data_IF_308140487359
#
_entry.id   IF_308140487359
#
_cell.length_a   1.000
_cell.length_b   1.000
_cell.length_c   1.000
_cell.angle_alpha   90.00
_cell.angle_beta   90.00
_cell.angle_gamma   90.00
#
_symmetry.space_group_name_H-M   'P 1'
#
loop_
_entity.id
_entity.type
_entity.pdbx_description
1 polymer ?
#
# COMPACT_ATOMS: atom_id res chain seq x y z
N UNK A 1 -2.19 13.01 -10.41
CA UNK A 1 -3.51 12.73 -10.73
C UNK A 1 -4.01 11.65 -12.11
N UNK A 2 -4.69 10.84 -12.03
CA UNK A 2 -4.84 10.05 -13.10
C UNK A 2 -6.13 9.85 -13.52
N UNK A 3 -6.69 9.72 -14.56
CA UNK A 3 -7.98 9.45 -14.91
C UNK A 3 -8.42 8.22 -15.51
N UNK A 4 -9.29 7.14 -14.90
CA UNK A 4 -9.50 5.81 -15.95
C UNK A 4 -11.25 6.07 -15.76
N UNK A 5 -11.15 5.41 -16.87
CA UNK A 5 -12.48 5.30 -17.92
C UNK A 5 -13.17 3.99 -17.05
N UNK A 6 -14.52 4.08 -16.70
CA UNK A 6 -14.81 3.08 -15.76
C UNK A 6 -16.21 3.03 -16.30
N UNK A 7 -17.40 1.99 -16.88
CA UNK A 7 -18.03 1.93 -17.02
C UNK A 7 -19.04 2.94 -18.22
N UNK A 8 -17.75 3.89 -18.75
CA UNK A 8 -18.46 4.64 -19.33
C UNK A 8 -17.96 5.87 -19.02
N UNK A 9 -17.80 6.58 -18.26
CA UNK A 9 -17.37 7.24 -17.19
C UNK A 9 -16.00 7.58 -16.74
N UNK A 10 -15.72 8.88 -16.84
CA UNK A 10 -14.42 9.40 -16.02
C UNK A 10 -14.12 9.53 -15.06
N UNK A 11 -13.13 8.36 -13.93
CA UNK A 11 -13.36 8.72 -12.74
C UNK A 11 -11.42 9.70 -12.23
N UNK A 12 -11.68 10.20 -11.86
CA UNK A 12 -10.30 10.89 -11.43
C UNK A 12 -9.25 10.99 -10.15
N UNK A 13 -8.17 9.99 -10.19
CA UNK A 13 -7.63 9.32 -8.95
C UNK A 13 -6.63 10.42 -8.54
N UNK A 14 -6.44 10.94 -7.26
CA UNK A 14 -5.92 11.84 -6.91
C UNK A 14 -5.08 11.23 -5.40
N UNK A 15 -4.27 11.05 -4.52
CA UNK A 15 -4.08 11.10 -3.41
C UNK A 15 -2.95 12.48 -3.18
N UNK A 16 -3.88 13.01 -2.47
CA UNK A 16 -3.70 14.39 -1.46
C UNK A 16 -3.83 14.36 -0.20
N UNK A 17 -4.73 15.21 0.20
CA UNK A 17 -4.64 15.35 1.53
C UNK A 17 -6.09 14.69 2.00
N UNK A 18 -7.19 14.64 1.57
CA UNK A 18 -8.06 13.33 1.41
C UNK A 18 -7.62 11.66 1.80
N UNK A 19 -7.11 11.48 0.78
CA UNK A 19 -6.37 10.21 0.53
C UNK A 19 -5.23 9.89 2.16
N UNK A 20 -4.66 11.22 2.48
CA UNK A 20 -3.80 11.15 3.40
C UNK A 20 -4.40 11.21 4.75
N UNK A 21 -5.35 11.68 4.89
CA UNK A 21 -6.27 11.79 6.04
C UNK A 21 -6.81 10.53 6.77
N UNK A 22 -7.11 9.80 5.52
CA UNK A 22 -8.01 8.38 5.54
C UNK A 22 -6.73 7.66 6.51
N UNK A 23 -6.70 7.57 7.54
CA UNK A 23 -5.99 6.33 8.12
C UNK A 23 -5.80 4.99 7.89
N UNK A 24 -7.00 4.46 7.30
CA UNK A 24 -6.77 3.03 6.67
C UNK A 24 -5.91 2.78 5.92
N UNK A 25 -6.18 3.82 4.30
CA UNK A 25 -5.22 3.99 3.22
C UNK A 25 -3.74 4.11 3.79
N UNK A 26 -3.11 5.16 4.83
CA UNK A 26 -2.36 4.99 5.24
C UNK A 26 -1.55 3.84 5.71
N UNK A 27 -2.31 3.09 6.50
CA UNK A 27 -1.84 2.14 7.87
C UNK A 27 -1.76 1.11 6.25
N UNK A 28 -2.63 0.95 5.44
CA UNK A 28 -2.57 -0.25 4.71
C UNK A 28 -1.44 -0.45 3.51
N UNK A 29 -1.19 1.29 2.95
CA UNK A 29 -0.07 1.01 2.37
C UNK A 29 1.25 1.35 2.81
N UNK A 30 1.54 1.32 3.93
CA UNK A 30 2.39 1.27 5.26
C UNK A 30 2.79 0.35 5.14
N UNK A 31 2.38 -1.07 5.44
CA UNK A 31 2.37 -1.97 5.40
C UNK A 31 2.62 -3.02 4.66
N UNK A 32 2.15 -2.73 4.21
CA UNK A 32 2.57 -2.98 1.88
C UNK A 32 3.62 -2.68 1.52
N UNK A 33 4.13 -1.65 1.97
CA UNK A 33 5.80 -0.81 1.63
C UNK A 33 6.88 -1.66 2.76
N UNK A 34 6.14 -1.80 3.92
CA UNK A 34 7.24 -2.60 4.68
C UNK A 34 7.11 -3.97 4.71
N UNK A 35 5.97 -4.77 4.43
CA UNK A 35 6.29 -6.35 3.65
C UNK A 35 6.58 -6.48 2.24
N UNK A 36 6.82 -5.30 1.61
CA UNK A 36 7.59 -5.21 0.25
C UNK A 36 9.21 -5.29 0.28
N UNK A 37 9.48 -4.10 1.29
CA UNK A 37 10.83 -4.30 1.27
C UNK A 37 11.80 -5.21 2.43
N UNK A 38 10.78 -6.05 2.89
CA UNK A 38 11.27 -7.18 3.67
C UNK A 38 11.20 -8.67 3.06
N UNK A 39 10.43 -8.73 1.94
CA UNK A 39 10.29 -9.69 0.88
C UNK A 39 11.47 -10.11 0.08
N UNK A 40 12.54 -9.12 -0.16
CA UNK A 40 14.13 -9.39 -0.48
C UNK A 40 14.66 -10.30 0.78
N UNK A 41 14.51 -10.48 1.87
CA UNK A 41 14.91 -11.52 2.69
C UNK A 41 14.52 -12.46 3.37
N UNK A 42 13.01 -12.76 2.85
CA UNK A 42 11.76 -13.79 3.19
C UNK A 42 12.19 -14.97 2.65
N UNK A 43 13.02 -15.94 3.27
CA UNK A 43 12.10 -17.48 2.90
C UNK A 43 10.97 -18.06 3.60
N UNK A 44 10.16 -17.10 3.83
CA UNK A 44 9.10 -18.13 4.69
C UNK A 44 7.72 -18.01 3.42
N UNK A 45 7.59 -19.01 3.21
CA UNK A 45 6.14 -19.17 2.29
C UNK A 45 4.80 -18.56 2.99
N UNK A 46 4.40 -19.17 4.02
CA UNK A 46 3.53 -18.32 4.80
C UNK A 46 3.46 -16.81 4.99
N UNK A 47 4.65 -16.07 5.42
CA UNK A 47 4.46 -14.54 4.96
C UNK A 47 4.47 -14.26 3.70
N UNK A 48 4.61 -15.10 2.60
CA UNK A 48 3.89 -14.43 1.18
C UNK A 48 3.08 -14.80 0.91
N UNK A 49 1.97 -15.70 1.41
CA UNK A 49 0.92 -16.10 1.28
C UNK A 49 0.09 -15.45 2.45
N UNK A 50 0.60 -14.63 3.06
CA UNK A 50 -0.13 -13.62 4.42
C UNK A 50 -0.48 -12.24 3.35
N UNK A 51 0.95 -11.58 2.46
CA UNK A 51 0.80 -10.09 2.15
C UNK A 51 -0.34 -10.56 0.93
N UNK A 52 -0.24 -11.69 0.21
CA UNK A 52 -0.80 -12.30 -0.89
C UNK A 52 -2.28 -12.21 -0.77
N UNK A 53 -2.68 -12.59 0.14
CA UNK A 53 -4.33 -12.64 1.05
C UNK A 53 -4.59 -11.07 1.56
N UNK A 54 -4.09 -9.84 1.69
CA UNK A 54 -4.47 -9.15 1.94
C UNK A 54 -4.43 -8.07 0.84
N UNK A 55 -3.97 -8.42 -0.48
CA UNK A 55 -4.22 -7.74 -1.73
C UNK A 55 -5.32 -6.94 -1.97
N UNK A 56 -6.36 -7.77 -1.57
CA UNK A 56 -7.71 -7.71 -2.10
C UNK A 56 -8.07 -6.30 -2.04
N UNK A 57 -8.24 -6.33 0.11
CA UNK A 57 -8.57 -5.36 1.25
C UNK A 57 -7.82 -4.23 0.82
N UNK A 58 -6.27 -4.03 0.83
CA UNK A 58 -5.27 -3.22 0.51
C UNK A 58 -5.75 -2.13 -0.96
N UNK A 59 -6.06 -3.02 -1.78
CA UNK A 59 -6.35 -2.66 -3.21
C UNK A 59 -7.54 -1.50 -3.05
N UNK A 60 -8.71 -2.33 -2.81
CA UNK A 60 -9.74 -1.65 -2.15
C UNK A 60 -9.65 -0.34 -1.53
N UNK A 61 -8.77 -0.37 -0.72
CA UNK A 61 -8.92 0.58 0.37
C UNK A 61 -8.02 1.78 -0.77
N UNK A 62 -6.71 1.55 -0.92
CA UNK A 62 -6.49 2.30 -1.95
C UNK A 62 -6.71 3.37 -3.13
N UNK A 63 -7.62 2.59 -3.93
CA UNK A 63 -9.01 2.64 -4.80
C UNK A 63 -9.67 3.42 -4.25
N UNK A 64 -10.16 3.30 -3.26
CA UNK A 64 -11.59 4.20 -2.51
C UNK A 64 -10.67 5.45 -1.98
N UNK A 65 -9.61 5.73 -1.36
CA UNK A 65 -8.84 6.93 -1.02
C UNK A 65 -8.32 8.23 -2.26
N UNK A 66 -7.87 7.28 -3.49
CA UNK A 66 -7.68 7.92 -4.68
C UNK A 66 -8.64 8.72 -5.49
N UNK A 67 -10.07 8.41 -5.09
CA UNK A 67 -11.23 8.60 -5.48
C UNK A 67 -12.10 10.10 -4.50
N UNK A 68 -11.62 9.65 -3.55
CA UNK A 68 -11.88 10.71 -2.30
C UNK A 68 -12.17 12.18 -2.43
N UNK A 69 -10.98 13.03 -3.28
CA UNK A 69 -10.63 14.49 -3.66
C UNK A 69 -11.92 14.37 -4.41
N UNK A 70 -12.30 13.89 -5.59
CA UNK A 70 -12.61 14.10 -6.63
C UNK A 70 -14.23 13.57 -7.20
N UNK A 71 -14.47 12.73 -6.25
CA UNK A 71 -15.98 12.07 -6.25
C UNK A 71 -16.55 11.51 -4.82
N UNK A 72 -15.52 11.96 -3.68
CA UNK A 72 -15.90 11.73 -1.96
C UNK A 72 -17.09 12.98 -1.68
N UNK A 73 -17.22 13.07 -0.58
CA UNK A 73 -18.28 14.52 0.12
C UNK A 73 -17.65 15.61 -0.48
N UNK A 74 -16.50 15.80 -0.64
CA UNK A 74 -16.09 16.90 -1.11
C UNK A 74 -16.27 17.53 -2.06
N UNK A 75 -15.89 16.16 -3.47
CA UNK A 75 -16.27 16.58 -4.72
C UNK A 75 -17.74 15.70 -4.93
N UNK A 76 -17.80 15.32 -6.04
CA UNK A 76 -19.04 15.25 -7.09
C UNK A 76 -19.77 13.99 -6.02
N UNK A 77 -19.86 13.50 -4.86
CA UNK A 77 -20.22 12.59 -4.38
C UNK A 77 -21.12 11.46 -4.85
N UNK A 78 -20.16 11.12 -6.12
CA UNK A 78 -20.40 9.95 -6.75
C UNK A 78 -19.78 8.85 -6.25
N UNK A 79 -18.93 8.44 -5.25
CA UNK A 79 -18.25 7.16 -4.58
C UNK A 79 -17.95 8.27 -3.25
N UNK A 80 -19.23 7.68 -2.47
CA UNK A 80 -19.43 7.82 -0.74
C UNK A 80 -19.05 6.83 0.21
N UNK A 81 -18.62 5.88 -0.49
CA UNK A 81 -18.54 4.74 0.51
C UNK A 81 -17.53 3.64 -0.30
N UNK A 82 -16.83 2.37 0.62
CA UNK A 82 -16.16 1.65 -0.10
C UNK A 82 -17.22 0.51 -1.14
N UNK A 83 -18.51 0.58 -1.17
CA UNK A 83 -19.42 -0.54 -1.49
C UNK A 83 -19.58 0.07 -3.03
N UNK A 84 -19.33 1.57 -2.74
CA UNK A 84 -19.29 2.02 -4.42
C UNK A 84 -18.16 1.98 -5.13
N UNK A 85 -16.78 2.13 -4.31
CA UNK A 85 -15.52 1.46 -5.04
C UNK A 85 -15.73 0.22 -5.45
N UNK A 86 -16.00 -0.73 -4.43
CA UNK A 86 -15.81 -2.16 -4.94
C UNK A 86 -16.88 -2.65 -6.10
N UNK A 87 -17.77 -1.58 -6.57
CA UNK A 87 -18.88 -1.75 -8.14
C UNK A 87 -17.99 -1.23 -8.97
N UNK A 88 -17.15 -0.08 -8.88
CA UNK A 88 -16.45 0.72 -9.97
C UNK A 88 -15.20 -0.20 -9.97
N UNK A 89 -14.47 -1.23 -9.30
CA UNK A 89 -13.51 -2.18 -9.63
C UNK A 89 -14.21 -3.58 -9.90
N UNK A 90 -15.38 -3.37 -9.64
CA UNK A 90 -16.05 -4.77 -10.42
C UNK A 90 -16.16 -4.71 -12.14
N UNK A 91 -16.69 -3.76 -12.37
CA UNK A 91 -16.97 -3.04 -13.63
C UNK A 91 -15.83 -2.97 -14.55
N UNK A 92 -14.67 -2.74 -13.74
CA UNK A 92 -13.35 -1.68 -14.19
C UNK A 92 -12.61 -3.74 -14.82
N UNK A 93 -13.46 -4.39 -13.42
CA UNK A 93 -12.44 -6.02 -13.91
C UNK A 93 -12.95 -6.75 -15.03
N UNK A 94 -14.48 -6.58 -15.26
CA UNK A 94 -15.31 -6.99 -16.70
C UNK A 94 -14.83 -6.09 -17.77
N UNK A 95 -14.74 -5.24 -17.85
CA UNK A 95 -14.21 -4.65 -19.23
C UNK A 95 -12.46 -4.88 -19.26
N UNK A 96 -11.73 -5.12 -18.54
CA UNK A 96 -9.97 -5.65 -18.62
C UNK A 96 -10.08 -7.12 -18.30
N UNK A 97 -10.62 -7.66 -18.31
CA UNK A 97 -11.18 -9.34 -18.65
C UNK A 97 -9.81 -10.01 -19.36
N UNK A 98 -9.41 -9.40 -20.19
CA UNK A 98 -8.20 -10.26 -21.02
C UNK A 98 -7.11 -9.10 -20.85
N UNK A 99 -6.79 -8.25 -20.04
CA UNK A 99 -5.55 -7.64 -19.51
C UNK A 99 -4.65 -7.75 -18.43
N UNK A 100 -3.98 -7.66 -18.18
CA UNK A 100 -3.03 -8.32 -17.23
C UNK A 100 -3.35 -7.63 -16.18
N UNK A 101 -4.23 -6.24 -16.51
CA UNK A 101 -3.99 -5.30 -15.17
C UNK A 101 -5.88 -5.61 -14.72
N UNK A 102 -6.50 -6.17 -15.17
CA UNK A 102 -8.37 -7.21 -14.93
C UNK A 102 -8.25 -7.34 -13.85
N UNK A 103 -7.32 -7.29 -12.51
CA UNK A 103 -7.21 -8.09 -11.38
C UNK A 103 -7.18 -7.04 -10.22
N UNK A 104 -6.79 -7.54 -9.01
CA UNK A 104 -6.53 -6.57 -7.66
C UNK A 104 -5.40 -6.13 -7.59
N UNK A 105 -4.43 -7.01 -8.14
CA UNK A 105 -2.43 -7.17 -8.42
C UNK A 105 -2.73 -5.62 -9.50
N UNK A 106 -2.77 -5.60 -10.61
CA UNK A 106 -3.03 -4.75 -12.06
C UNK A 106 -3.50 -3.32 -11.06
N UNK A 107 -4.60 -3.21 -10.38
CA UNK A 107 -5.27 -2.17 -9.87
C UNK A 107 -4.36 -1.75 -8.72
N UNK A 108 -3.46 -2.91 -7.89
CA UNK A 108 -2.87 -2.23 -6.74
C UNK A 108 -1.74 -1.20 -7.51
N UNK A 109 -0.83 -2.09 -8.78
CA UNK A 109 -0.02 -1.97 -9.32
C UNK A 109 -0.10 0.07 -9.68
N UNK A 110 -0.98 -0.04 -10.43
CA UNK A 110 -2.34 1.12 -10.91
C UNK A 110 -2.03 2.43 -9.43
N UNK A 111 -3.00 1.75 -8.56
CA UNK A 111 -2.76 2.68 -7.53
C UNK A 111 -1.03 3.24 -6.99
N UNK A 112 -0.62 2.59 -6.73
CA UNK A 112 0.80 2.78 -6.15
C UNK A 112 1.91 3.69 -7.45
N UNK A 113 1.52 3.65 -8.50
CA UNK A 113 2.02 4.70 -9.86
C UNK A 113 1.22 5.97 -8.90
N UNK A 114 0.14 5.91 -9.45
CA UNK A 114 -0.64 7.64 -8.87
C UNK A 114 -0.30 7.81 -7.51
N UNK A 115 -0.05 7.01 -6.80
CA UNK A 115 0.63 7.49 -5.12
C UNK A 115 2.12 8.18 -5.29
N UNK A 116 2.72 7.75 -6.13
CA UNK A 116 4.28 8.19 -6.35
C UNK A 116 3.87 9.40 -7.27
N UNK A 117 3.14 9.08 -8.27
CA UNK A 117 2.65 10.49 -9.25
C UNK A 117 2.74 11.49 -8.09
N UNK A 118 2.02 11.63 -7.58
CA UNK A 118 1.13 12.82 -6.44
C UNK A 118 2.40 13.39 -5.08
N UNK A 119 3.15 12.32 -5.00
CA UNK A 119 4.07 12.70 -4.14
C UNK A 119 3.40 12.01 -2.56
N UNK A 120 2.66 11.22 -2.49
CA UNK A 120 1.73 10.85 -1.78
C UNK A 120 2.66 9.94 -0.54
N UNK A 121 4.04 9.28 -1.15
CA UNK A 121 4.65 8.68 0.18
C UNK A 121 5.26 9.78 1.10
N UNK A 122 6.06 10.81 0.51
CA UNK A 122 6.24 12.04 0.94
C UNK A 122 5.29 12.94 2.08
N UNK A 123 4.31 13.13 1.48
CA UNK A 123 3.30 13.70 2.10
C UNK A 123 2.97 13.20 3.36
N UNK A 124 2.50 11.88 3.61
CA UNK A 124 2.81 10.90 4.44
C UNK A 124 4.10 10.77 5.49
N UNK A 125 5.16 11.40 4.99
CA UNK A 125 6.41 11.36 5.41
C UNK A 125 6.91 9.70 5.37
N UNK A 126 6.44 8.82 4.71
CA UNK A 126 7.33 7.54 4.48
C UNK A 126 8.55 7.69 4.53
N UNK A 127 8.97 8.69 3.47
CA UNK A 127 10.07 8.91 2.68
C UNK A 127 11.53 9.04 3.59
N UNK A 128 11.12 10.00 4.57
CA UNK A 128 11.78 10.66 5.88
C UNK A 128 11.79 9.18 7.18
N UNK A 129 10.67 8.41 7.52
CA UNK A 129 10.87 7.30 8.24
C UNK A 129 12.39 6.21 7.19
N UNK A 130 12.16 6.28 6.40
CA UNK A 130 12.88 5.05 5.65
C UNK A 130 14.40 5.66 5.52
N UNK A 131 15.05 6.77 5.20
CA UNK A 131 15.79 7.35 5.60
C UNK A 131 16.29 7.43 7.01
N UNK A 132 15.33 7.30 7.75
CA UNK A 132 16.34 7.88 9.03
C UNK A 132 16.58 6.09 9.56
N UNK A 133 15.81 5.31 9.30
CA UNK A 133 16.33 4.03 9.87
C UNK A 133 17.31 2.76 9.13
N UNK A 134 17.59 3.57 7.49
CA UNK A 134 18.75 3.65 7.54
C UNK A 134 20.18 3.90 7.75
N UNK A 135 19.93 5.01 8.52
CA UNK A 135 21.21 6.09 8.90
C UNK A 135 21.24 5.86 10.72
N UNK A 136 20.64 4.58 11.09
CA UNK A 136 21.14 4.73 12.79
C UNK A 136 22.12 3.15 12.33
N UNK A 137 23.35 3.38 13.32
CA UNK A 137 24.36 2.44 13.16
C UNK A 137 23.66 1.29 13.84
N UNK A 138 24.02 0.06 13.23
CA UNK A 138 23.76 -1.31 13.44
C UNK A 138 24.26 -1.19 14.98
N UNK A 139 23.76 -1.49 16.63
CA UNK A 139 24.36 -1.63 17.44
C UNK A 139 25.08 -3.14 17.06
N UNK A 140 26.59 -3.04 17.40
CA UNK A 140 26.79 -4.16 17.55
C UNK A 140 26.37 -5.62 18.87
N UNK A 141 26.14 -6.62 17.91
CA UNK A 141 25.78 -7.78 19.12
C UNK A 141 27.06 -8.40 20.28
N UNK A 142 26.27 -7.67 21.69
CA UNK A 142 27.20 -8.37 22.40
C UNK A 142 27.43 -9.88 22.76
N UNK A 143 28.32 -10.55 22.06
CA UNK A 143 28.72 -12.00 21.82
C UNK A 143 28.71 -12.13 23.39
N UNK A 144 27.98 -12.57 24.43
CA UNK A 144 28.18 -12.92 25.39
C UNK A 144 29.40 -13.86 25.58
N UNK A 145 30.66 -13.72 26.51
CA UNK A 145 31.57 -14.42 26.83
C UNK A 145 30.96 -15.74 27.72
N UNK A 146 30.92 -16.90 27.21
CA UNK A 146 31.05 -18.38 27.97
C UNK A 146 32.07 -18.01 29.12
N UNK A 147 31.97 -17.64 29.98
CA UNK A 147 32.84 -17.91 31.31
C UNK A 147 32.97 -19.33 31.50
N UNK A 148 33.90 -20.12 31.24
CA UNK A 148 34.24 -21.58 31.88
C UNK A 148 34.62 -21.04 32.81
N UNK A 149 34.12 -22.47 33.84
CA UNK A 149 34.25 -22.95 35.03
C UNK A 149 35.74 -23.46 35.06
N UNK A 150 36.54 -22.81 35.38
CA UNK A 150 37.71 -23.81 35.77
C UNK A 150 37.36 -24.66 36.89
N UNK A 151 37.24 -25.79 37.26
CA UNK A 151 37.73 -26.97 38.25
C UNK A 151 38.67 -26.71 39.17
N UNK A 152 38.80 -26.66 39.93
CA UNK A 152 40.21 -27.04 40.98
C UNK A 152 40.05 -28.18 41.54
N UNK A 153 40.89 -28.91 41.85
CA UNK A 153 41.31 -29.91 42.44
C UNK A 153 41.66 -29.71 43.97
#
# INVERSE_FOLDING_TARGET
MKTINIGGKDYKFEFTIEASLYNECTTKVTDLMISLGEAESRENIKDMISTLSDIPQTTLTMFYAGLLEHHGEDGDKSVLSKKDAKKLIKTYFDEHKEDETGNFYGVMQLMIECMGDDDFFKQIGLTQITQQSERQPKVPQDHKRKTTKATVK
#
